data_IF_325263604629
#
_entry.id   IF_325263604629
#
_cell.length_a   1.000
_cell.length_b   1.000
_cell.length_c   1.000
_cell.angle_alpha   90.00
_cell.angle_beta   90.00
_cell.angle_gamma   90.00
#
_symmetry.space_group_name_H-M   'P 1'
#
loop_
_entity.id
_entity.type
_entity.pdbx_description
1 polymer ?
#
# COMPACT_ATOMS: atom_id res chain seq x y z
N UNK A 1 -25.30 15.25 -16.30
CA UNK A 1 -23.99 15.71 -17.37
C UNK A 1 -24.09 15.10 -18.88
N UNK A 2 -23.90 16.27 -19.45
CA UNK A 2 -24.19 16.66 -20.89
C UNK A 2 -22.65 15.69 -21.88
N UNK A 3 -22.24 14.37 -21.54
CA UNK A 3 -21.62 13.89 -21.91
C UNK A 3 -21.18 14.85 -23.62
N UNK A 4 -19.65 15.58 -23.99
CA UNK A 4 -18.97 16.01 -24.65
C UNK A 4 -18.54 14.55 -25.48
N UNK A 5 -19.18 14.36 -27.03
CA UNK A 5 -18.69 13.16 -27.41
C UNK A 5 -17.29 12.86 -27.27
N UNK A 6 -16.49 11.80 -27.57
CA UNK A 6 -15.48 11.26 -27.37
C UNK A 6 -14.50 11.49 -28.45
N UNK A 7 -15.04 12.03 -29.46
CA UNK A 7 -14.38 13.08 -30.31
C UNK A 7 -14.08 14.01 -29.77
N UNK A 8 -14.33 14.88 -29.08
CA UNK A 8 -13.98 16.72 -28.54
C UNK A 8 -12.86 16.18 -27.47
N UNK A 9 -12.68 14.95 -27.04
CA UNK A 9 -11.55 14.62 -26.23
C UNK A 9 -10.04 14.49 -26.97
N UNK A 10 -10.64 13.56 -27.97
CA UNK A 10 -9.38 13.32 -29.09
C UNK A 10 -8.16 14.09 -29.52
N UNK A 11 -9.38 14.89 -29.82
CA UNK A 11 -7.96 16.42 -30.45
C UNK A 11 -7.10 16.43 -29.43
N UNK A 12 -7.23 17.07 -27.92
CA UNK A 12 -6.72 17.58 -27.08
C UNK A 12 -5.50 16.08 -26.78
N UNK A 13 -6.19 14.66 -26.38
CA UNK A 13 -5.04 14.27 -26.75
C UNK A 13 -4.48 13.93 -26.98
N UNK A 14 -4.81 13.76 -28.76
CA UNK A 14 -3.14 13.50 -29.68
C UNK A 14 -2.67 14.75 -29.46
N UNK A 15 -2.93 16.12 -29.07
CA UNK A 15 -1.89 17.20 -29.07
C UNK A 15 -1.04 17.46 -27.77
N UNK A 16 -1.33 16.48 -26.64
CA UNK A 16 -0.64 16.36 -25.65
C UNK A 16 0.67 15.74 -25.95
N UNK A 17 -0.03 14.24 -26.65
CA UNK A 17 1.29 13.53 -27.06
C UNK A 17 2.37 14.22 -27.93
N UNK A 18 1.48 14.76 -28.67
CA UNK A 18 2.78 15.94 -29.75
C UNK A 18 3.14 16.72 -29.34
N UNK A 19 2.87 17.87 -27.84
CA UNK A 19 3.44 18.58 -27.24
C UNK A 19 4.55 17.45 -26.33
N UNK A 20 4.80 16.60 -25.77
CA UNK A 20 5.54 15.72 -25.21
C UNK A 20 6.73 15.12 -26.43
N UNK A 21 6.09 15.21 -27.61
CA UNK A 21 7.43 14.43 -28.08
C UNK A 21 8.20 15.61 -28.56
N UNK A 22 7.74 17.30 -28.74
CA UNK A 22 8.57 18.33 -29.22
C UNK A 22 9.17 18.58 -28.27
N UNK A 23 8.83 18.34 -26.50
CA UNK A 23 9.53 18.50 -25.20
C UNK A 23 10.69 16.70 -25.36
N UNK A 24 10.25 16.31 -25.88
CA UNK A 24 11.42 15.11 -25.82
C UNK A 24 12.51 15.36 -27.41
N UNK A 25 12.04 16.48 -27.96
CA UNK A 25 13.12 16.55 -29.35
C UNK A 25 13.67 17.41 -28.91
N UNK A 26 13.56 18.83 -27.93
CA UNK A 26 14.29 19.44 -27.44
C UNK A 26 15.13 19.09 -26.67
N UNK A 27 14.89 18.08 -25.26
CA UNK A 27 16.48 17.36 -24.88
C UNK A 27 17.13 16.40 -25.48
N UNK A 28 16.49 16.22 -26.98
CA UNK A 28 17.48 15.12 -27.64
C UNK A 28 18.45 16.41 -28.11
N UNK A 29 17.79 17.62 -28.88
CA UNK A 29 18.68 18.81 -29.33
C UNK A 29 19.98 19.04 -28.47
N UNK A 30 19.51 19.23 -26.95
CA UNK A 30 20.25 20.32 -25.93
C UNK A 30 20.82 18.58 -25.44
N UNK A 31 20.93 17.19 -25.62
CA UNK A 31 21.64 15.84 -25.32
C UNK A 31 23.07 16.03 -26.40
N UNK A 32 22.74 16.34 -28.10
CA UNK A 32 23.43 16.32 -29.32
C UNK A 32 24.64 17.51 -28.84
N UNK A 33 23.89 18.82 -28.68
CA UNK A 33 24.61 20.13 -29.04
C UNK A 33 25.14 20.57 -27.68
N UNK A 34 24.82 20.25 -26.15
CA UNK A 34 25.40 21.15 -25.18
C UNK A 34 25.01 22.23 -25.10
N UNK A 35 25.55 22.89 -24.28
CA UNK A 35 25.96 24.38 -24.26
C UNK A 35 25.69 25.24 -25.43
N UNK A 36 25.68 25.05 -26.42
CA UNK A 36 25.84 25.36 -27.67
C UNK A 36 24.36 25.91 -28.05
N UNK A 37 23.50 24.94 -27.54
CA UNK A 37 21.86 25.03 -27.96
C UNK A 37 21.37 26.01 -27.01
N UNK A 38 21.63 27.20 -27.40
CA UNK A 38 21.33 28.56 -26.46
C UNK A 38 19.63 28.56 -26.16
N UNK A 39 18.71 28.19 -27.05
CA UNK A 39 16.99 28.30 -27.46
C UNK A 39 16.75 27.00 -26.18
N UNK A 40 17.54 26.25 -25.45
CA UNK A 40 16.98 25.27 -24.86
C UNK A 40 15.84 25.18 -23.96
N UNK A 41 16.30 26.73 -22.89
CA UNK A 41 15.40 27.45 -21.32
C UNK A 41 14.16 27.67 -22.28
N UNK A 42 14.06 28.41 -23.14
CA UNK A 42 12.53 28.51 -23.73
C UNK A 42 12.39 28.13 -24.46
N UNK A 43 12.44 27.23 -25.33
CA UNK A 43 11.86 26.18 -26.26
C UNK A 43 11.02 24.79 -24.98
N UNK A 44 11.93 24.64 -23.73
CA UNK A 44 11.82 23.64 -22.98
C UNK A 44 10.37 24.41 -22.35
N UNK A 45 10.03 25.78 -22.38
CA UNK A 45 9.32 26.51 -21.26
C UNK A 45 8.04 26.59 -21.73
N UNK A 46 8.30 26.72 -23.37
CA UNK A 46 7.28 27.05 -24.36
C UNK A 46 6.56 25.68 -24.38
N UNK A 47 7.45 24.41 -24.65
CA UNK A 47 6.97 23.01 -24.91
C UNK A 47 6.01 22.87 -23.60
N UNK A 48 6.32 22.94 -22.25
CA UNK A 48 5.61 22.34 -20.77
C UNK A 48 4.16 23.31 -21.00
N UNK A 49 4.41 24.65 -21.75
CA UNK A 49 3.09 25.54 -21.04
C UNK A 49 1.99 24.96 -22.31
N UNK A 50 2.09 24.65 -23.51
CA UNK A 50 1.71 23.56 -24.08
C UNK A 50 1.42 22.74 -23.42
N UNK A 51 1.81 21.63 -23.13
CA UNK A 51 1.14 20.62 -22.42
C UNK A 51 0.40 20.90 -21.53
N UNK A 52 0.85 21.92 -20.68
CA UNK A 52 0.03 22.30 -19.40
C UNK A 52 -1.32 23.34 -19.93
N UNK A 53 -1.96 23.50 -20.95
CA UNK A 53 -2.48 24.00 -21.65
C UNK A 53 -3.39 22.59 -22.27
N UNK A 54 -3.53 21.88 -22.99
CA UNK A 54 -3.59 20.30 -23.39
C UNK A 54 -4.43 19.91 -21.72
N UNK A 55 -3.66 19.84 -20.88
CA UNK A 55 -4.07 18.81 -19.65
C UNK A 55 -5.22 19.84 -19.52
N UNK A 56 -5.32 20.75 -18.91
CA UNK A 56 -6.38 21.75 -18.74
C UNK A 56 -7.62 21.99 -19.59
N UNK A 57 -7.21 21.99 -20.63
CA UNK A 57 -8.41 21.46 -21.75
C UNK A 57 -9.14 19.91 -21.50
N UNK A 58 -8.77 18.98 -21.62
CA UNK A 58 -8.73 17.49 -21.19
C UNK A 58 -9.62 17.45 -19.74
N UNK A 59 -8.91 18.44 -18.30
CA UNK A 59 -9.42 18.28 -18.02
C UNK A 59 -11.03 18.97 -17.34
N UNK A 60 -11.26 20.03 -18.24
CA UNK A 60 -12.36 21.00 -18.40
C UNK A 60 -13.41 20.63 -18.74
N UNK A 61 -12.67 19.21 -20.07
CA UNK A 61 -14.01 18.64 -20.73
C UNK A 61 -14.38 17.34 -19.88
N UNK A 62 -13.60 16.87 -19.16
CA UNK A 62 -14.18 15.93 -18.07
C UNK A 62 -14.77 16.11 -16.74
N UNK A 63 -14.97 17.39 -16.68
CA UNK A 63 -15.22 17.98 -15.64
C UNK A 63 -14.49 17.71 -14.00
N UNK A 64 -13.49 17.74 -14.33
CA UNK A 64 -12.36 17.42 -13.75
C UNK A 64 -11.52 19.43 -13.24
N UNK A 65 -11.37 19.44 -11.93
CA UNK A 65 -10.65 20.43 -11.10
C UNK A 65 -8.94 20.39 -11.50
N UNK A 66 -8.44 21.05 -12.18
CA UNK A 66 -6.87 20.68 -12.86
C UNK A 66 -5.90 20.90 -11.45
N UNK A 67 -6.68 22.32 -10.02
CA UNK A 67 -6.22 22.61 -9.33
C UNK A 67 -6.52 21.31 -8.15
N UNK A 68 -7.51 21.02 -8.34
CA UNK A 68 -7.53 19.60 -6.92
C UNK A 68 -6.90 18.53 -7.84
N UNK A 69 -6.79 18.13 -8.75
CA UNK A 69 -5.90 17.04 -8.79
C UNK A 69 -4.37 17.11 -8.75
N UNK A 70 -3.49 18.54 -8.91
CA UNK A 70 -2.74 19.06 -8.65
C UNK A 70 -2.42 18.81 -7.20
N UNK A 71 -3.16 19.23 -6.26
CA UNK A 71 -3.28 19.09 -4.63
C UNK A 71 -3.00 18.29 -4.26
N UNK A 72 -4.36 17.32 -4.71
CA UNK A 72 -3.96 16.15 -4.23
C UNK A 72 -2.71 15.36 -5.02
N UNK A 73 -2.03 15.54 -6.14
CA UNK A 73 -0.74 14.90 -5.84
C UNK A 73 0.01 15.37 -5.25
N UNK A 74 0.22 16.65 -5.14
CA UNK A 74 1.63 17.44 -4.63
C UNK A 74 0.98 16.76 -2.81
N UNK A 75 -0.10 16.55 -2.26
CA UNK A 75 -0.26 15.92 -1.05
C UNK A 75 0.10 14.22 -0.88
N UNK A 76 -0.27 13.54 -2.35
CA UNK A 76 0.50 12.19 -2.51
C UNK A 76 1.67 12.16 -2.10
N UNK A 77 2.68 13.25 -3.10
CA UNK A 77 3.82 13.62 -3.02
C UNK A 77 4.59 13.77 -1.55
N UNK A 78 4.14 14.38 -0.94
CA UNK A 78 4.54 15.30 0.48
C UNK A 78 4.52 13.76 1.29
N UNK A 79 3.28 12.87 1.35
CA UNK A 79 3.13 11.65 2.18
C UNK A 79 4.35 10.74 1.90
N UNK A 80 4.70 10.58 0.83
CA UNK A 80 5.38 9.84 0.09
C UNK A 80 7.06 9.94 0.54
N UNK A 81 7.30 11.70 0.54
CA UNK A 81 9.05 11.96 0.91
C UNK A 81 9.15 13.09 1.66
N UNK A 82 8.30 13.02 2.45
CA UNK A 82 8.08 13.20 3.93
C UNK A 82 8.83 12.39 4.96
N UNK A 83 10.10 12.74 5.83
CA UNK A 83 10.36 12.13 7.18
C UNK A 83 9.48 11.53 7.93
N UNK A 84 8.72 10.69 8.05
CA UNK A 84 7.82 10.30 9.43
C UNK A 84 8.27 10.41 10.79
N UNK A 85 8.43 11.92 10.97
CA UNK A 85 8.33 12.01 12.32
C UNK A 85 7.18 11.60 13.31
N UNK A 86 6.72 11.33 12.45
CA UNK A 86 5.74 10.36 13.61
C UNK A 86 5.76 8.40 13.41
N UNK A 87 6.97 8.11 13.36
CA UNK A 87 6.98 6.91 13.83
C UNK A 87 7.00 7.02 15.29
N UNK A 88 6.87 7.89 16.04
CA UNK A 88 6.88 7.37 17.27
C UNK A 88 5.29 8.29 18.08
N UNK A 89 4.69 8.83 16.91
CA UNK A 89 2.87 8.75 17.34
C UNK A 89 2.23 7.65 16.73
N UNK A 90 2.59 6.66 15.89
CA UNK A 90 2.03 5.68 15.85
C UNK A 90 1.58 4.34 16.86
N UNK A 91 2.87 4.85 17.87
CA UNK A 91 3.03 4.08 19.00
C UNK A 91 2.43 4.73 20.23
N UNK A 92 1.68 5.57 20.10
CA UNK A 92 0.85 6.36 21.13
C UNK A 92 -0.73 6.12 21.09
N UNK A 93 -1.48 5.38 19.69
CA UNK A 93 -2.96 5.18 19.78
C UNK A 93 -3.57 4.48 21.08
N UNK A 94 -4.30 5.26 21.95
CA UNK A 94 -5.46 4.44 22.51
C UNK A 94 -5.92 3.13 21.83
N UNK A 95 -5.33 1.96 22.27
CA UNK A 95 -5.66 0.91 21.81
C UNK A 95 -7.44 0.35 21.18
N UNK A 96 -7.34 0.00 19.94
CA UNK A 96 -8.81 0.35 19.23
C UNK A 96 -10.29 -0.82 20.08
N UNK A 97 -9.88 -1.42 21.10
CA UNK A 97 -10.04 -2.58 22.04
C UNK A 97 -10.54 -2.11 23.73
N UNK A 98 -9.91 -0.37 23.73
CA UNK A 98 -9.73 -0.95 25.25
C UNK A 98 -11.44 -0.58 25.85
N UNK A 99 -12.20 -0.30 25.36
CA UNK A 99 -13.34 -0.54 25.36
C UNK A 99 -14.46 -1.72 25.39
N UNK A 100 -13.34 -2.75 25.28
CA UNK A 100 -14.20 -4.49 25.01
C UNK A 100 -13.92 -4.82 26.53
N UNK A 101 -14.37 -5.91 27.04
CA UNK A 101 -13.88 -6.90 28.34
C UNK A 101 -12.25 -7.20 28.21
N UNK A 102 -11.50 -7.26 29.28
CA UNK A 102 -9.93 -7.81 28.78
C UNK A 102 -9.73 -9.03 28.13
N UNK A 103 -10.60 -10.14 28.25
CA UNK A 103 -10.84 -10.89 27.56
C UNK A 103 -10.59 -11.30 26.10
N UNK A 104 -11.18 -10.04 25.35
CA UNK A 104 -10.98 -9.87 24.03
C UNK A 104 -10.54 -9.13 23.87
N UNK A 105 -9.17 -8.25 24.69
CA UNK A 105 -8.58 -7.61 24.16
C UNK A 105 -7.29 -8.17 23.53
N UNK A 106 -6.44 -7.67 22.92
CA UNK A 106 -5.00 -7.79 22.43
C UNK A 106 -4.28 -8.30 23.50
N UNK A 107 -3.47 -8.94 23.95
CA UNK A 107 -2.25 -8.30 24.76
C UNK A 107 -1.87 -7.16 24.90
N UNK A 108 -0.99 -6.40 25.58
CA UNK A 108 -0.47 -5.16 25.74
C UNK A 108 1.10 -5.58 25.25
N UNK A 109 1.51 -6.79 25.27
CA UNK A 109 2.74 -6.87 25.02
C UNK A 109 2.63 -8.77 24.61
N UNK A 110 3.39 -9.08 23.57
CA UNK A 110 3.27 -10.17 22.74
C UNK A 110 5.09 -10.52 22.49
N UNK A 111 5.30 -11.85 23.32
CA UNK A 111 6.45 -12.19 23.23
C UNK A 111 6.71 -13.75 22.14
N UNK A 112 7.06 -13.44 20.99
CA UNK A 112 6.52 -14.07 20.44
C UNK A 112 8.34 -15.04 19.73
N UNK A 113 7.87 -16.35 19.82
CA UNK A 113 9.12 -17.20 19.19
C UNK A 113 8.85 -17.80 18.47
N UNK A 114 9.48 -18.20 17.13
CA UNK A 114 9.63 -17.96 16.16
C UNK A 114 10.76 -19.32 16.01
N UNK A 115 10.53 -20.95 15.90
CA UNK A 115 11.24 -21.76 15.82
C UNK A 115 10.87 -22.86 14.63
N UNK A 116 12.29 -22.65 13.74
CA UNK A 116 12.18 -23.91 12.56
C UNK A 116 12.22 -25.29 13.34
N UNK A 117 11.68 -26.69 13.04
CA UNK A 117 11.75 -27.91 12.56
C UNK A 117 11.98 -28.37 11.78
N UNK A 118 12.17 -29.54 11.42
CA UNK A 118 12.16 -30.31 10.64
C UNK A 118 11.43 -31.57 10.73
N UNK A 119 10.18 -31.64 10.79
CA UNK A 119 9.08 -32.89 10.29
C UNK A 119 9.05 -33.48 9.44
N UNK A 120 9.37 -34.92 9.47
CA UNK A 120 9.14 -35.76 8.36
C UNK A 120 9.81 -35.52 6.85
N UNK A 121 11.03 -34.33 7.32
CA UNK A 121 11.97 -34.10 6.06
C UNK A 121 11.36 -32.95 5.71
N UNK A 122 10.23 -32.37 6.19
CA UNK A 122 9.91 -30.91 5.60
C UNK A 122 10.02 -29.66 6.46
N UNK A 123 10.92 -28.53 6.04
CA UNK A 123 10.58 -27.44 6.95
C UNK A 123 9.41 -26.68 7.31
N UNK A 124 8.75 -26.74 8.76
CA UNK A 124 8.27 -26.18 9.60
C UNK A 124 8.14 -24.99 10.31
N UNK A 125 7.41 -24.38 10.75
CA UNK A 125 8.05 -22.91 11.63
C UNK A 125 6.53 -23.24 12.42
N UNK A 126 7.24 -23.39 13.48
CA UNK A 126 6.25 -23.21 14.49
C UNK A 126 6.44 -22.16 15.66
N UNK A 127 5.19 -20.99 15.84
CA UNK A 127 5.22 -19.93 16.32
C UNK A 127 4.92 -20.18 17.37
N UNK A 128 5.38 -19.68 18.75
CA UNK A 128 4.40 -19.55 20.08
C UNK A 128 4.26 -17.92 20.46
N UNK A 129 3.14 -17.61 21.00
CA UNK A 129 3.14 -16.47 21.64
C UNK A 129 2.83 -16.50 23.04
N UNK A 130 3.69 -15.74 23.91
CA UNK A 130 3.91 -15.99 25.43
C UNK A 130 3.65 -16.96 26.30
N UNK A 131 4.87 -18.29 25.23
CA UNK A 131 5.15 -19.00 25.74
C UNK A 131 3.45 -20.57 25.12
N UNK A 132 2.43 -19.98 24.45
CA UNK A 132 1.74 -20.82 24.34
C UNK A 132 1.51 -20.88 22.67
N UNK A 133 1.32 -22.57 22.16
CA UNK A 133 1.11 -21.97 20.59
C UNK A 133 0.57 -21.27 19.70
N UNK A 134 0.90 -20.74 18.92
CA UNK A 134 0.41 -19.83 18.34
C UNK A 134 -0.10 -20.11 16.61
N UNK A 135 -1.16 -21.04 16.37
CA UNK A 135 -1.47 -21.31 15.42
C UNK A 135 -0.92 -22.77 15.27
N UNK A 136 -1.16 -23.61 14.64
CA UNK A 136 -0.44 -24.46 13.94
C UNK A 136 0.96 -24.15 13.26
N UNK A 137 2.03 -25.52 13.27
CA UNK A 137 3.40 -25.13 12.34
C UNK A 137 3.31 -25.24 10.95
N UNK A 138 3.72 -23.88 10.40
CA UNK A 138 3.80 -23.36 9.30
C UNK A 138 4.18 -24.29 8.37
N UNK A 139 3.70 -24.41 7.15
CA UNK A 139 4.71 -24.74 5.93
C UNK A 139 4.92 -23.57 4.53
N UNK A 140 5.53 -23.52 3.69
CA UNK A 140 5.14 -22.53 2.82
C UNK A 140 4.33 -22.52 1.63
N UNK A 141 3.45 -23.76 1.87
CA UNK A 141 2.40 -23.48 0.91
C UNK A 141 2.40 -23.46 -0.56
N UNK A 142 3.35 -24.12 -0.80
CA UNK A 142 4.01 -23.60 -2.20
C UNK A 142 4.80 -24.99 -2.46
N UNK A 143 4.99 -25.42 -3.50
CA UNK A 143 5.96 -25.97 -4.31
C UNK A 143 7.37 -25.77 -4.04
N UNK A 144 7.53 -24.68 -3.90
CA UNK A 144 9.25 -24.18 -4.14
C UNK A 144 8.97 -23.37 -2.09
N UNK A 145 10.17 -23.74 -1.98
CA UNK A 145 10.71 -23.40 -0.43
C UNK A 145 11.20 -22.05 -0.43
N UNK A 146 10.57 -21.04 -0.16
CA UNK A 146 10.45 -19.98 -0.42
C UNK A 146 10.22 -19.17 0.87
N UNK A 147 10.13 -19.68 2.03
CA UNK A 147 10.01 -18.57 3.20
C UNK A 147 8.72 -18.11 3.49
N UNK A 148 7.88 -18.53 2.48
CA UNK A 148 6.35 -18.29 3.07
C UNK A 148 5.75 -18.17 4.36
N UNK A 149 6.37 -19.81 4.85
CA UNK A 149 6.23 -20.13 5.98
C UNK A 149 6.27 -18.64 7.40
N UNK A 150 7.21 -18.15 6.80
CA UNK A 150 7.12 -16.99 8.00
C UNK A 150 6.23 -15.55 7.79
N UNK A 151 5.32 -15.67 7.12
CA UNK A 151 4.14 -14.44 6.51
C UNK A 151 3.01 -14.01 7.84
N UNK A 152 2.76 -14.92 8.82
CA UNK A 152 2.54 -14.46 10.01
C UNK A 152 3.20 -13.50 10.77
N UNK A 153 4.14 -13.03 10.53
CA UNK A 153 5.07 -11.38 11.27
C UNK A 153 4.34 -10.45 10.62
N UNK A 154 3.35 -10.59 9.50
CA UNK A 154 2.58 -9.38 9.24
C UNK A 154 1.50 -9.39 9.60
N UNK A 155 0.65 -10.59 10.08
CA UNK A 155 -0.43 -10.74 10.83
C UNK A 155 -0.20 -10.15 12.55
N UNK A 156 1.08 -10.41 12.77
CA UNK A 156 1.48 -10.01 14.44
C UNK A 156 1.94 -8.71 14.26
N UNK A 157 2.43 -7.88 12.60
CA UNK A 157 2.50 -5.95 12.83
C UNK A 157 1.43 -5.70 12.75
N UNK A 158 0.07 -6.30 11.85
CA UNK A 158 -1.05 -5.44 12.14
C UNK A 158 -1.58 -5.77 13.19
N UNK A 159 -1.55 -6.58 14.03
CA UNK A 159 -2.12 -6.60 15.73
C UNK A 159 -1.43 -5.14 16.26
N UNK A 160 0.01 -5.05 16.43
CA UNK A 160 0.95 -4.28 17.07
C UNK A 160 0.69 -2.96 16.43
N UNK A 161 0.60 -2.88 15.24
CA UNK A 161 0.54 -1.07 14.76
C UNK A 161 -0.58 -0.68 14.49
N UNK A 162 -1.39 -1.55 14.10
CA UNK A 162 -2.81 -0.94 13.76
C UNK A 162 -3.71 -1.48 15.04
N UNK A 163 -3.51 -2.32 15.66
CA UNK A 163 -4.78 -2.70 16.75
C UNK A 163 -5.67 -3.74 16.10
N UNK A 164 -5.66 -3.86 14.72
CA UNK A 164 -6.54 -4.80 14.15
C UNK A 164 -5.52 -5.99 13.36
N UNK A 165 -5.91 -6.74 13.65
CA UNK A 165 -6.19 -8.25 13.26
C UNK A 165 -6.63 -9.51 13.78
N UNK A 166 -7.63 -9.73 12.72
CA UNK A 166 -8.83 -11.02 12.74
C UNK A 166 -8.07 -12.43 12.76
N UNK A 167 -6.73 -12.81 11.89
CA UNK A 167 -6.17 -13.43 12.19
C UNK A 167 -5.48 -13.51 13.30
N UNK A 168 -4.62 -12.81 14.31
CA UNK A 168 -4.10 -12.92 15.30
C UNK A 168 -5.39 -13.14 16.16
N UNK A 169 -6.50 -12.18 16.71
CA UNK A 169 -7.22 -12.45 17.41
C UNK A 169 -7.97 -13.33 17.48
N UNK A 170 -8.02 -14.32 16.13
CA UNK A 170 -8.52 -16.03 16.18
C UNK A 170 -7.17 -16.78 16.60
N UNK A 171 -6.31 -16.72 16.43
CA UNK A 171 -5.57 -17.38 16.59
C UNK A 171 -4.92 -17.27 18.25
N UNK A 172 -5.07 -15.99 19.11
CA UNK A 172 -5.15 -16.18 20.29
C UNK A 172 -6.43 -15.92 21.26
N UNK A 173 -7.61 -16.37 20.29
CA UNK A 173 -9.09 -16.32 20.99
C UNK A 173 -9.24 -15.39 21.36
N UNK A 174 -9.30 -14.13 21.22
CA UNK A 174 -10.01 -12.82 22.04
C UNK A 174 -10.49 -12.20 20.77
N UNK A 175 -11.78 -12.96 20.31
CA UNK A 175 -12.52 -11.97 19.33
C UNK A 175 -13.76 -11.18 20.22
N UNK A 176 -13.94 -10.11 19.07
CA UNK A 176 -14.88 -9.25 20.46
C UNK A 176 -15.62 -9.71 20.46
N UNK A 177 -16.54 -10.61 21.09
CA UNK A 177 -17.82 -11.27 20.68
C UNK A 177 -18.54 -10.80 21.60
N UNK A 178 -18.45 -9.72 22.72
CA UNK A 178 -19.38 -8.63 23.77
C UNK A 178 -20.11 -8.19 22.58
N UNK A 179 -19.71 -7.66 21.40
CA UNK A 179 -20.38 -6.90 20.31
C UNK A 179 -19.77 -7.55 18.90
N UNK A 180 -21.67 -7.95 18.85
CA UNK A 180 -21.84 -8.84 17.34
C UNK A 180 -21.35 -8.82 16.42
N UNK A 181 -21.75 -7.54 15.98
CA UNK A 181 -21.99 -6.89 14.53
C UNK A 181 -20.08 -6.43 14.64
N UNK A 182 -19.48 -6.51 15.77
CA UNK A 182 -17.93 -6.06 15.30
C UNK A 182 -17.07 -7.73 15.04
N UNK A 183 -17.42 -8.76 16.08
CA UNK A 183 -17.01 -10.09 15.93
C UNK A 183 -17.64 -10.56 14.53
N UNK A 184 -18.59 -10.39 13.75
CA UNK A 184 -18.89 -10.89 12.59
C UNK A 184 -18.31 -9.53 11.19
N UNK A 185 -18.07 -8.64 11.93
CA UNK A 185 -17.67 -8.04 10.14
C UNK A 185 -16.10 -7.88 10.14
N UNK A 186 -15.14 -7.52 11.88
CA UNK A 186 -14.24 -6.84 11.74
C UNK A 186 -13.34 -8.19 12.39
N UNK A 187 -13.75 -9.19 12.82
CA UNK A 187 -13.22 -10.37 13.00
C UNK A 187 -13.82 -11.60 12.72
N UNK A 188 -14.33 -11.42 11.45
CA UNK A 188 -15.24 -12.46 10.89
C UNK A 188 -13.77 -12.89 9.55
N UNK A 189 -14.68 -13.94 8.98
CA UNK A 189 -14.11 -14.81 8.00
C UNK A 189 -13.32 -13.58 6.40
N UNK A 190 -14.89 -12.57 6.86
CA UNK A 190 -14.06 -11.95 5.36
C UNK A 190 -13.11 -11.01 5.85
N UNK A 191 -12.77 -10.53 7.06
CA UNK A 191 -11.88 -9.60 7.43
C UNK A 191 -10.41 -10.09 7.39
N UNK A 192 -10.67 -11.66 7.77
CA UNK A 192 -9.29 -12.35 7.91
C UNK A 192 -8.92 -13.11 6.62
N UNK A 193 -9.68 -12.73 5.32
CA UNK A 193 -9.42 -13.46 4.33
C UNK A 193 -8.93 -12.27 3.59
N UNK A 194 -9.24 -10.83 3.63
CA UNK A 194 -8.24 -9.38 3.16
C UNK A 194 -7.12 -9.50 3.99
N UNK A 195 -7.18 -9.88 5.19
CA UNK A 195 -5.77 -9.56 5.86
C UNK A 195 -4.42 -10.69 5.19
N UNK A 196 -5.29 -12.11 4.89
CA UNK A 196 -4.46 -12.48 4.45
C UNK A 196 -3.88 -12.34 2.75
N UNK A 197 -5.17 -11.73 2.06
CA UNK A 197 -4.69 -11.28 0.70
C UNK A 197 -3.26 -10.21 0.85
N UNK A 198 -3.61 -9.56 1.62
CA UNK A 198 -2.57 -8.23 2.02
C UNK A 198 -1.19 -8.51 2.57
N UNK A 199 -1.31 -10.06 3.46
CA UNK A 199 -0.11 -10.61 3.87
C UNK A 199 0.46 -11.15 2.67
N UNK A 200 -0.12 -11.91 1.90
CA UNK A 200 0.44 -12.94 0.61
C UNK A 200 1.08 -11.65 -0.49
N UNK A 201 0.04 -10.93 -0.85
CA UNK A 201 0.70 -10.14 -1.83
C UNK A 201 2.01 -9.26 -1.54
N UNK A 202 2.00 -8.72 -0.06
CA UNK A 202 3.35 -7.82 0.56
C UNK A 202 4.64 -9.14 0.42
N UNK A 203 4.31 -9.86 1.00
CA UNK A 203 5.08 -11.13 0.68
C UNK A 203 5.90 -11.21 -0.22
N UNK A 204 5.00 -11.56 -1.49
CA UNK A 204 5.26 -11.49 -2.90
C UNK A 204 6.31 -10.82 -3.39
N UNK A 205 5.57 -9.29 -3.14
CA UNK A 205 6.53 -8.03 -3.58
C UNK A 205 7.75 -7.88 -2.90
N UNK A 206 7.95 -8.17 -1.12
CA UNK A 206 8.93 -8.04 -0.67
C UNK A 206 10.01 -9.28 -0.79
N UNK A 207 9.44 -10.13 -1.56
CA UNK A 207 10.63 -11.22 -2.10
C UNK A 207 11.71 -10.71 -3.47
N UNK A 208 10.52 -9.98 -3.92
CA UNK A 208 11.39 -8.93 -5.21
C UNK A 208 11.86 -7.95 -5.20
N UNK A 209 11.73 -7.56 -3.42
CA UNK A 209 12.76 -5.86 -3.32
C UNK A 209 13.60 -6.62 -2.24
N UNK A 210 14.55 -7.79 -2.02
CA UNK A 210 14.97 -8.43 -0.74
C UNK A 210 14.56 -8.09 0.42
N UNK A 211 13.28 -8.19 0.56
CA UNK A 211 12.46 -8.16 1.44
C UNK A 211 12.68 -7.07 2.50
N UNK A 212 12.62 -6.24 1.47
CA UNK A 212 12.81 -4.19 1.97
C UNK A 212 14.18 -4.27 2.76
N UNK A 213 15.25 -4.83 2.61
CA UNK A 213 16.39 -4.85 3.56
C UNK A 213 16.94 -3.13 3.28
N UNK A 214 17.04 -2.50 3.61
CA UNK A 214 17.77 -0.90 3.89
C UNK A 214 16.91 -0.49 2.98
N UNK A 215 15.59 -0.63 3.13
CA UNK A 215 14.32 0.42 2.46
C UNK A 215 14.00 1.58 3.06
N UNK A 216 14.37 2.51 3.07
CA UNK A 216 14.01 3.50 3.82
C UNK A 216 12.28 3.95 3.78
N UNK A 217 11.99 3.74 2.53
CA UNK A 217 10.52 4.26 2.23
C UNK A 217 9.81 2.69 1.77
N UNK A 218 8.41 2.60 1.50
CA UNK A 218 7.73 1.92 0.65
C UNK A 218 7.35 2.22 -0.70
N UNK A 219 7.43 1.24 -1.89
CA UNK A 219 7.02 1.84 -2.76
C UNK A 219 5.32 2.26 -3.27
N UNK A 220 5.32 3.33 -3.72
CA UNK A 220 3.53 3.95 -4.08
C UNK A 220 2.74 3.11 -4.36
N UNK A 221 3.24 2.26 -5.29
CA UNK A 221 2.24 1.19 -5.85
C UNK A 221 2.15 0.06 -5.45
N UNK A 222 2.93 -0.12 -4.19
CA UNK A 222 2.47 -1.30 -2.89
C UNK A 222 1.05 -0.86 -2.54
N UNK A 223 1.22 0.24 -1.60
CA UNK A 223 0.07 1.29 -0.84
C UNK A 223 -1.05 0.83 -1.81
N UNK A 224 -0.69 1.72 -3.01
CA UNK A 224 -2.01 1.82 -4.41
C UNK A 224 -3.09 0.34 -4.09
N UNK A 225 -2.28 -0.64 -4.41
CA UNK A 225 -2.36 -1.55 -4.35
C UNK A 225 -3.42 -2.63 -3.58
N UNK A 226 -2.32 -2.00 -2.25
CA UNK A 226 -3.07 -2.41 -0.78
C UNK A 226 -4.33 -1.94 -0.53
N UNK A 227 -4.30 -0.27 -1.11
CA UNK A 227 -5.78 0.44 -1.05
C UNK A 227 -6.51 0.01 -1.76
N UNK A 228 -6.64 -0.22 -3.00
CA UNK A 228 -7.48 -0.43 -4.17
C UNK A 228 -8.34 -1.88 -3.61
N UNK A 229 -6.88 -3.23 -3.12
CA UNK A 229 -7.59 -4.14 -2.24
C UNK A 229 -8.88 -3.68 -1.74
N UNK A 230 -8.42 -2.84 -0.95
CA UNK A 230 -9.49 -3.00 0.61
C UNK A 230 -10.50 -1.69 0.46
N UNK A 231 -10.24 -1.30 -0.52
CA UNK A 231 -11.32 0.15 -0.62
C UNK A 231 -13.21 -0.16 -0.49
N UNK A 232 -13.15 -1.47 -1.26
CA UNK A 232 -15.07 -1.41 -1.32
C UNK A 232 -15.33 -2.87 -0.15
N UNK A 233 -14.33 -2.47 0.29
CA UNK A 233 -14.34 -4.17 1.51
C UNK A 233 -15.65 -3.86 2.77
N UNK A 234 -15.17 -2.45 3.11
CA UNK A 234 -16.15 -2.29 4.20
C UNK A 234 -15.75 -3.23 5.44
N UNK A 235 -14.94 -3.69 5.91
CA UNK A 235 -14.56 -4.51 7.11
C UNK A 235 -14.48 -3.93 8.62
N UNK A 236 -13.94 -2.20 7.91
CA UNK A 236 -13.80 -0.99 9.51
C UNK A 236 -14.28 -0.24 8.49
N UNK A 237 -14.98 0.84 9.69
CA UNK A 237 -14.88 2.10 9.64
C UNK A 237 -13.74 3.15 9.69
#
# INVERSE_FOLDING_TARGET
ASGESLESIMVPLLGLAGEAGSLLSEYKKWLREGDRYKPFTDQVAEEIGDILWYLANIAGKAGLDLQEIAEENLAKLHDRWSPHEQGAALFTHSRYDDQFPEEERLPPTMRVEFREQNIDGTPKLAITCNGQPFGDPLTDNSHIDDGYRYHDVFHIACAILLGWSPIVRKLLRVKRKSVPQIDEVEDGARAAAIEEAISAFTFGVARDYSVFDGAESVDFGILQTIRTMTHTLEVRD
#
